data_IF_623721240512
#
_entry.id   IF_623721240512
#
_cell.length_a   1.000
_cell.length_b   1.000
_cell.length_c   1.000
_cell.angle_alpha   90.00
_cell.angle_beta   90.00
_cell.angle_gamma   90.00
#
_symmetry.space_group_name_H-M   'P 1'
#
loop_
_entity.id
_entity.type
_entity.pdbx_description
1 polymer ?
2 water ?
#
# COMPACT_ATOMS: atom_id res chain seq x y z
N UNK A 1 17.27 -7.86 -19.57
CA UNK A 1 16.71 -6.53 -19.93
C UNK A 1 15.47 -6.20 -19.09
N UNK A 2 14.79 -5.10 -19.44
CA UNK A 2 13.62 -4.64 -18.64
C UNK A 2 12.38 -4.19 -19.42
N UNK A 3 11.21 -4.49 -18.87
CA UNK A 3 9.93 -3.98 -19.37
C UNK A 3 9.17 -3.19 -18.30
N UNK A 4 8.77 -1.97 -18.67
CA UNK A 4 8.05 -1.06 -17.78
C UNK A 4 6.55 -1.07 -18.09
N UNK A 5 5.72 -0.83 -17.08
CA UNK A 5 4.28 -0.94 -17.27
C UNK A 5 3.47 0.18 -16.65
N UNK A 6 2.78 0.98 -17.47
CA UNK A 6 1.89 2.05 -16.99
C UNK A 6 0.61 1.48 -16.53
N UNK A 7 0.30 1.75 -15.27
CA UNK A 7 -0.91 1.26 -14.65
C UNK A 7 -1.58 2.34 -13.81
N UNK A 8 -2.88 2.17 -13.59
CA UNK A 8 -3.66 3.06 -12.72
C UNK A 8 -4.80 2.31 -12.06
N UNK A 9 -5.21 2.78 -10.88
CA UNK A 9 -6.17 2.07 -10.03
C UNK A 9 -6.80 3.05 -9.08
N UNK A 10 -7.50 2.56 -8.06
CA UNK A 10 -8.17 3.48 -7.14
C UNK A 10 -7.22 4.00 -6.06
N UNK A 11 -6.86 5.29 -6.19
CA UNK A 11 -6.02 6.03 -5.23
C UNK A 11 -6.56 6.01 -3.82
N UNK A 12 -5.78 5.43 -2.92
CA UNK A 12 -6.15 5.29 -1.54
C UNK A 12 -4.95 5.58 -0.63
N UNK A 13 -5.23 5.80 0.65
CA UNK A 13 -4.18 6.01 1.62
C UNK A 13 -4.39 4.97 2.72
N UNK A 14 -3.31 4.54 3.37
CA UNK A 14 -3.45 3.69 4.54
C UNK A 14 -2.76 4.27 5.75
N UNK A 15 -3.51 4.37 6.84
CA UNK A 15 -2.95 4.67 8.15
C UNK A 15 -2.74 3.39 8.97
N UNK A 16 -1.59 3.29 9.63
CA UNK A 16 -1.29 2.15 10.46
C UNK A 16 -0.89 2.60 11.84
N UNK A 17 -1.58 2.06 12.85
CA UNK A 17 -1.12 2.15 14.23
C UNK A 17 -1.33 0.79 14.83
N UNK A 18 -0.26 0.03 14.98
CA UNK A 18 -0.30 -1.15 15.84
C UNK A 18 -1.53 -2.04 15.86
N UNK A 19 -1.89 -2.55 14.68
CA UNK A 19 -3.03 -3.47 14.44
C UNK A 19 -4.34 -2.77 14.13
N UNK A 20 -4.37 -1.44 14.25
CA UNK A 20 -5.58 -0.68 13.95
C UNK A 20 -5.36 0.23 12.72
N UNK A 21 -6.06 0.07 11.62
CA UNK A 21 -5.72 0.82 10.45
C UNK A 21 -6.98 1.35 9.84
N UNK A 22 -6.83 2.38 9.01
CA UNK A 22 -7.84 3.25 8.43
C UNK A 22 -7.57 3.42 6.93
N UNK A 23 -8.64 3.64 6.16
CA UNK A 23 -8.59 3.70 4.70
C UNK A 23 -9.25 4.92 4.05
N UNK A 24 -8.43 5.76 3.44
CA UNK A 24 -8.89 7.03 2.96
C UNK A 24 -8.71 7.20 1.47
N UNK A 25 -9.75 7.70 0.83
CA UNK A 25 -9.76 7.80 -0.61
C UNK A 25 -9.02 9.04 -1.03
N UNK A 26 -9.20 9.41 -2.30
CA UNK A 26 -8.53 10.58 -2.87
C UNK A 26 -9.13 11.78 -2.19
N UNK A 27 -10.43 11.96 -2.41
CA UNK A 27 -11.19 13.00 -1.75
C UNK A 27 -11.04 12.92 -0.26
N UNK A 28 -10.79 11.70 0.19
CA UNK A 28 -10.92 11.30 1.56
C UNK A 28 -12.33 10.78 1.71
N UNK A 29 -12.46 9.69 2.42
CA UNK A 29 -13.71 9.01 2.59
C UNK A 29 -13.25 7.82 3.41
N UNK A 30 -14.13 7.22 4.20
CA UNK A 30 -13.70 6.07 4.96
C UNK A 30 -14.07 4.81 4.29
N UNK A 31 -13.03 4.22 3.70
CA UNK A 31 -13.15 2.98 3.02
C UNK A 31 -12.69 1.83 3.88
N UNK A 32 -12.52 2.12 5.16
CA UNK A 32 -12.17 1.09 6.12
C UNK A 32 -13.18 -0.06 6.15
N UNK A 33 -14.37 0.18 5.62
CA UNK A 33 -15.43 -0.84 5.61
C UNK A 33 -15.25 -1.76 4.41
N UNK A 34 -14.45 -1.35 3.42
CA UNK A 34 -14.11 -2.20 2.26
C UNK A 34 -12.93 -3.12 2.49
N UNK A 35 -11.87 -2.60 3.10
CA UNK A 35 -10.61 -3.34 3.19
C UNK A 35 -10.42 -4.01 4.54
N UNK A 36 -10.11 -3.23 5.58
CA UNK A 36 -10.46 -3.56 6.96
C UNK A 36 -9.74 -2.73 8.01
N UNK A 37 -10.29 -2.66 9.22
CA UNK A 37 -9.64 -1.89 10.31
C UNK A 37 -8.71 -2.65 11.27
N UNK A 38 -8.79 -3.99 11.23
CA UNK A 38 -7.85 -4.86 11.96
C UNK A 38 -7.50 -6.11 11.13
N UNK A 39 -6.45 -6.87 11.53
CA UNK A 39 -6.08 -8.09 10.80
C UNK A 39 -7.17 -9.14 10.66
N UNK A 40 -8.06 -9.26 11.66
CA UNK A 40 -9.14 -10.26 11.60
C UNK A 40 -10.07 -9.98 10.41
N UNK A 41 -10.06 -8.74 9.93
CA UNK A 41 -10.97 -8.31 8.88
C UNK A 41 -10.22 -7.50 7.82
N UNK A 44 -11.27 -6.59 2.92
CA UNK A 44 -10.52 -7.01 1.73
C UNK A 44 -9.00 -6.96 1.81
N UNK A 45 -8.40 -6.43 2.86
CA UNK A 45 -7.04 -6.85 3.14
C UNK A 45 -6.64 -6.94 4.59
N UNK A 46 -7.23 -7.90 5.32
CA UNK A 46 -6.59 -8.44 6.48
C UNK A 46 -5.16 -8.80 6.14
N UNK A 47 -5.02 -9.46 4.98
CA UNK A 47 -3.85 -10.22 4.52
C UNK A 47 -2.58 -9.49 4.77
N UNK A 48 -2.53 -8.30 4.21
CA UNK A 48 -1.37 -7.45 4.25
C UNK A 48 -0.82 -7.23 5.65
N UNK A 49 -1.65 -7.52 6.67
CA UNK A 49 -1.34 -7.06 8.01
C UNK A 49 0.09 -7.36 8.42
N UNK A 50 0.46 -8.63 8.35
CA UNK A 50 1.82 -8.91 8.75
C UNK A 50 2.64 -9.07 7.51
N UNK A 51 3.19 -7.97 7.08
CA UNK A 51 4.52 -7.92 6.53
C UNK A 51 4.94 -6.55 6.94
N UNK A 52 5.63 -6.40 8.05
CA UNK A 52 5.97 -5.08 8.49
C UNK A 52 7.20 -5.19 9.30
N UNK A 53 8.08 -4.21 9.19
CA UNK A 53 9.34 -4.34 9.86
C UNK A 53 9.22 -3.83 11.28
N UNK A 54 9.19 -4.78 12.19
CA UNK A 54 9.58 -4.57 13.57
C UNK A 54 9.06 -3.27 14.13
N UNK A 55 9.99 -2.34 14.33
CA UNK A 55 9.72 -1.13 15.04
C UNK A 55 8.73 -0.21 14.35
N UNK A 56 8.35 -0.55 13.13
CA UNK A 56 7.29 0.21 12.54
C UNK A 56 6.03 -0.09 13.35
N UNK A 57 5.43 0.94 13.92
CA UNK A 57 4.16 0.79 14.61
C UNK A 57 3.12 1.71 14.00
N UNK A 58 3.39 3.02 13.99
CA UNK A 58 2.53 3.97 13.25
C UNK A 58 3.13 4.39 11.92
N UNK A 59 2.32 4.33 10.87
CA UNK A 59 2.74 4.67 9.49
C UNK A 59 1.63 5.22 8.59
N UNK A 60 1.98 6.17 7.74
CA UNK A 60 1.12 6.61 6.63
C UNK A 60 1.76 6.21 5.28
N UNK A 61 0.97 5.59 4.40
CA UNK A 61 1.48 5.15 3.11
C UNK A 61 0.56 5.47 1.94
N UNK A 62 1.02 6.30 1.03
CA UNK A 62 0.27 6.68 -0.17
C UNK A 62 0.45 5.56 -1.18
N UNK A 63 -0.63 5.18 -1.87
CA UNK A 63 -0.57 4.21 -2.97
C UNK A 63 -1.86 4.14 -3.78
N UNK A 64 -2.00 3.14 -4.64
CA UNK A 64 -3.16 3.07 -5.55
C UNK A 64 -3.60 1.61 -5.57
N UNK A 65 -4.91 1.36 -5.52
CA UNK A 65 -5.44 -0.02 -5.27
C UNK A 65 -5.83 -0.85 -6.49
N UNK A 66 -5.13 -1.95 -6.67
CA UNK A 66 -5.26 -2.73 -7.91
C UNK A 66 -5.84 -4.10 -7.66
N UNK A 67 -6.40 -4.64 -8.73
CA UNK A 67 -6.92 -5.99 -8.72
C UNK A 67 -6.13 -6.86 -9.69
N UNK A 68 -5.69 -8.02 -9.23
CA UNK A 68 -4.91 -8.86 -10.11
C UNK A 68 -5.53 -10.23 -10.22
N UNK A 69 -5.10 -10.96 -11.25
CA UNK A 69 -5.48 -12.32 -11.54
C UNK A 69 -4.36 -13.30 -11.17
N UNK A 70 -4.60 -14.12 -10.15
CA UNK A 70 -3.59 -15.02 -9.60
C UNK A 70 -3.03 -16.06 -10.57
N UNK A 71 -3.91 -16.74 -11.30
CA UNK A 71 -3.47 -17.77 -12.24
C UNK A 71 -2.73 -17.13 -13.38
N UNK A 72 -3.11 -15.90 -13.73
CA UNK A 72 -2.33 -15.15 -14.70
C UNK A 72 -1.35 -14.20 -14.08
N UNK A 73 -1.30 -14.08 -12.76
CA UNK A 73 -0.18 -13.38 -12.14
C UNK A 73 -0.09 -11.91 -12.57
N UNK A 74 -1.10 -11.43 -13.31
CA UNK A 74 -1.16 -10.03 -13.76
C UNK A 74 -2.35 -9.24 -13.23
N UNK A 75 -2.21 -7.92 -13.31
CA UNK A 75 -3.23 -6.96 -12.95
C UNK A 75 -4.26 -6.78 -14.04
N UNK A 76 -5.53 -7.03 -13.75
CA UNK A 76 -6.57 -6.81 -14.74
C UNK A 76 -6.86 -5.33 -14.76
N UNK A 77 -6.60 -4.68 -15.88
CA UNK A 77 -6.85 -3.26 -16.04
C UNK A 77 -7.75 -2.96 -17.22
N UNK A 78 -7.99 -3.98 -18.05
CA UNK A 78 -8.82 -3.83 -19.24
C UNK A 78 -9.54 -2.49 -19.23
N UNK A 92 -14.26 -13.33 -11.44
CA UNK A 92 -13.75 -12.54 -10.30
C UNK A 92 -12.35 -12.90 -9.76
N UNK A 93 -11.80 -11.98 -8.96
CA UNK A 93 -10.37 -11.96 -8.60
C UNK A 93 -10.08 -11.38 -7.20
N UNK A 94 -8.84 -10.97 -6.94
CA UNK A 94 -8.35 -10.53 -5.61
C UNK A 94 -7.78 -9.11 -5.54
N UNK A 95 -8.01 -8.43 -4.42
CA UNK A 95 -7.54 -7.04 -4.22
C UNK A 95 -6.09 -6.86 -3.71
N UNK A 96 -5.33 -5.99 -4.38
CA UNK A 96 -3.87 -5.76 -4.15
C UNK A 96 -3.52 -4.28 -4.09
N UNK A 97 -2.70 -3.88 -3.11
CA UNK A 97 -2.38 -2.47 -2.91
C UNK A 97 -0.99 -2.07 -3.34
N UNK A 98 -0.90 -1.30 -4.41
CA UNK A 98 0.38 -0.95 -4.94
C UNK A 98 0.86 0.37 -4.38
N UNK A 99 1.85 0.29 -3.50
CA UNK A 99 2.19 1.42 -2.65
C UNK A 99 3.38 2.20 -3.19
N UNK A 100 3.16 3.41 -3.68
CA UNK A 100 4.31 4.18 -4.17
C UNK A 100 4.93 5.26 -3.28
N UNK A 101 4.38 5.51 -2.10
CA UNK A 101 4.91 6.59 -1.27
C UNK A 101 4.63 6.41 0.22
N UNK A 102 5.35 7.16 1.04
CA UNK A 102 5.19 7.17 2.50
C UNK A 102 5.35 8.61 3.02
N UNK A 103 4.56 8.98 4.02
CA UNK A 103 4.45 10.37 4.47
C UNK A 103 4.92 10.53 5.90
N UNK A 104 4.25 9.83 6.79
CA UNK A 104 4.69 9.69 8.17
C UNK A 104 4.89 8.21 8.42
N UNK A 105 5.82 7.89 9.31
CA UNK A 105 5.93 6.57 9.92
C UNK A 105 6.71 6.63 11.25
N UNK A 106 6.34 5.77 12.21
CA UNK A 106 6.90 5.79 13.56
C UNK A 106 7.18 7.19 14.06
N UNK A 107 6.07 7.90 14.28
CA UNK A 107 6.00 9.31 14.69
C UNK A 107 6.49 10.29 13.64
N UNK A 108 7.24 9.81 12.66
CA UNK A 108 8.05 10.68 11.83
C UNK A 108 7.40 11.01 10.49
N UNK A 109 6.95 12.25 10.35
CA UNK A 109 6.30 12.72 9.14
C UNK A 109 7.35 13.44 8.32
N UNK A 110 7.82 12.84 7.24
CA UNK A 110 8.88 13.47 6.48
C UNK A 110 8.40 13.73 5.09
N UNK A 111 7.99 14.95 4.82
CA UNK A 111 7.58 15.32 3.49
C UNK A 111 8.68 16.19 2.97
N UNK A 112 9.63 16.47 3.84
CA UNK A 112 10.78 17.28 3.48
C UNK A 112 11.74 16.46 2.59
N UNK A 113 11.93 15.20 2.94
CA UNK A 113 12.76 14.30 2.15
C UNK A 113 12.24 14.18 0.72
N UNK A 114 13.13 14.05 -0.25
CA UNK A 114 12.72 13.99 -1.66
C UNK A 114 12.08 12.66 -1.83
N UNK A 115 11.24 12.52 -2.86
CA UNK A 115 10.54 11.25 -3.08
C UNK A 115 11.53 10.11 -3.27
N UNK A 116 12.71 10.45 -3.80
CA UNK A 116 13.83 9.54 -3.82
C UNK A 116 13.84 8.88 -2.44
N UNK A 117 14.09 9.70 -1.43
CA UNK A 117 14.21 9.24 -0.05
C UNK A 117 13.01 8.46 0.48
N UNK A 118 11.80 8.86 0.13
CA UNK A 118 10.63 8.19 0.67
C UNK A 118 10.37 6.81 0.03
N UNK A 119 10.77 6.65 -1.22
CA UNK A 119 10.61 5.38 -1.91
C UNK A 119 11.62 4.41 -1.36
N UNK A 120 12.83 4.92 -1.18
CA UNK A 120 13.92 4.11 -0.68
C UNK A 120 13.53 3.65 0.70
N UNK A 121 13.14 4.60 1.55
CA UNK A 121 12.60 4.32 2.87
C UNK A 121 11.46 3.31 2.84
N UNK A 122 10.72 3.27 1.74
CA UNK A 122 9.59 2.37 1.67
C UNK A 122 10.04 0.94 1.86
N UNK A 123 11.24 0.64 1.36
CA UNK A 123 11.77 -0.70 1.49
C UNK A 123 11.86 -0.99 2.96
N UNK A 124 12.19 0.02 3.75
CA UNK A 124 12.30 -0.11 5.19
C UNK A 124 11.01 -0.47 5.94
N UNK A 125 9.88 0.04 5.50
CA UNK A 125 8.64 -0.16 6.23
C UNK A 125 8.08 -1.56 6.36
N UNK A 126 8.18 -2.36 5.31
CA UNK A 126 7.36 -3.60 5.12
C UNK A 126 7.83 -5.00 4.62
N UNK A 127 8.27 -5.08 3.36
CA UNK A 127 8.36 -6.29 2.50
C UNK A 127 7.03 -6.65 1.87
N UNK A 128 6.98 -6.79 0.51
CA UNK A 128 5.75 -7.18 -0.19
C UNK A 128 5.34 -8.65 -0.25
N UNK A 129 4.05 -8.79 -0.44
CA UNK A 129 3.44 -10.03 -0.82
C UNK A 129 3.18 -9.74 -2.27
N UNK A 130 3.63 -10.60 -3.18
CA UNK A 130 3.14 -10.22 -4.50
C UNK A 130 1.66 -10.55 -4.67
N UNK A 131 0.97 -9.80 -5.54
CA UNK A 131 -0.42 -10.03 -5.86
C UNK A 131 -1.40 -9.58 -4.78
N UNK A 132 -0.85 -9.28 -3.62
CA UNK A 132 -1.57 -8.53 -2.61
C UNK A 132 -0.51 -7.61 -2.06
N UNK A 133 -0.71 -6.30 -2.17
CA UNK A 133 0.33 -5.32 -1.79
C UNK A 133 1.78 -5.44 -2.32
N UNK A 134 1.99 -5.13 -3.58
CA UNK A 134 3.37 -4.95 -4.06
C UNK A 134 3.87 -3.53 -3.75
N UNK A 135 4.99 -3.16 -4.36
CA UNK A 135 5.47 -1.77 -4.38
C UNK A 135 5.79 -1.34 -5.84
N UNK A 136 5.57 -0.05 -6.12
CA UNK A 136 5.68 0.52 -7.46
C UNK A 136 6.29 1.93 -7.39
N UNK A 137 6.60 2.54 -8.56
CA UNK A 137 7.09 3.92 -8.61
C UNK A 137 6.05 4.87 -9.19
N UNK A 138 5.98 6.07 -8.64
CA UNK A 138 5.04 7.07 -9.12
C UNK A 138 5.58 7.72 -10.40
N UNK A 139 6.91 7.75 -10.52
CA UNK A 139 7.67 8.36 -11.63
C UNK A 139 7.00 9.56 -12.32
#
# INVERSE_FOLDING_TARGET
FYIETKLDGERMQMHKDGDVYKYFSRNGYNYTDQFGASPTEGSLTPFIHNAFKADIQICILDGEMMAYNPNTQTFMQKGTKFDIKRMVEDSDLQTCYCVFDVLMVNNKKLGHETLRKRYEILSSIFTPIPGRIEIVQKT
#
